data_IF_565443987701
#
_entry.id   IF_565443987701
#
_cell.length_a   1.000
_cell.length_b   1.000
_cell.length_c   1.000
_cell.angle_alpha   90.00
_cell.angle_beta   90.00
_cell.angle_gamma   90.00
#
_symmetry.space_group_name_H-M   'P 1'
#
loop_
_entity.id
_entity.type
_entity.pdbx_description
1 polymer ?
#
# COMPACT_ATOMS: atom_id res chain seq x y z
N UNK A 1 34.20 60.00 -21.63
CA UNK A 1 34.12 59.16 -20.30
C UNK A 1 32.51 60.29 -20.32
N UNK A 2 30.98 59.65 -19.97
CA UNK A 2 30.20 60.06 -19.35
C UNK A 2 28.45 59.90 -20.03
N UNK A 3 29.17 58.78 -20.55
CA UNK A 3 27.19 58.23 -21.11
C UNK A 3 27.17 56.69 -21.21
N UNK A 4 27.98 55.89 -20.60
CA UNK A 4 27.36 54.33 -20.82
C UNK A 4 27.21 53.98 -19.63
N UNK A 5 27.44 55.09 -18.35
CA UNK A 5 26.43 54.19 -17.03
C UNK A 5 25.51 54.20 -16.85
N UNK A 6 24.52 55.20 -17.66
CA UNK A 6 23.18 55.63 -17.36
C UNK A 6 21.92 54.27 -17.76
N UNK A 7 22.40 53.52 -18.83
CA UNK A 7 21.43 52.38 -19.55
C UNK A 7 21.17 51.22 -18.66
N UNK A 8 22.37 50.71 -17.46
CA UNK A 8 22.70 50.09 -17.08
C UNK A 8 21.50 49.45 -15.49
N UNK A 9 20.99 51.02 -15.47
CA UNK A 9 20.04 50.78 -14.22
C UNK A 9 18.42 50.03 -14.37
N UNK A 10 18.18 50.04 -15.63
CA UNK A 10 16.74 50.06 -15.41
C UNK A 10 16.72 48.72 -16.31
N UNK A 11 17.22 47.54 -15.90
CA UNK A 11 16.72 46.42 -16.64
C UNK A 11 16.63 45.54 -15.30
N UNK A 12 17.14 45.67 -13.87
CA UNK A 12 17.43 44.99 -12.92
C UNK A 12 16.21 45.39 -11.71
N UNK A 13 14.95 45.85 -12.27
CA UNK A 13 14.15 46.45 -11.01
C UNK A 13 12.97 45.58 -11.39
N UNK A 14 12.33 44.94 -12.49
CA UNK A 14 10.89 44.26 -12.89
C UNK A 14 11.38 42.85 -12.55
N UNK A 15 12.47 41.77 -11.30
CA UNK A 15 12.10 40.75 -11.24
C UNK A 15 12.34 40.89 -9.44
N UNK A 16 11.54 41.96 -8.92
CA UNK A 16 11.09 41.99 -7.06
C UNK A 16 9.54 42.28 -6.90
N UNK A 17 8.93 41.87 -7.41
CA UNK A 17 7.43 42.44 -7.13
C UNK A 17 6.64 41.00 -7.13
N UNK A 18 6.97 40.06 -7.16
CA UNK A 18 6.12 39.28 -7.20
C UNK A 18 6.80 38.14 -6.20
N UNK A 19 6.96 38.80 -4.80
CA UNK A 19 6.80 37.93 -3.58
C UNK A 19 5.52 37.07 -2.98
N UNK A 20 5.59 35.77 -4.41
CA UNK A 20 5.03 34.89 -3.62
C UNK A 20 5.09 33.96 -3.11
N UNK A 21 4.73 33.99 -1.81
CA UNK A 21 5.26 33.15 -0.52
C UNK A 21 4.53 31.81 -0.74
N UNK A 22 5.29 31.17 -1.74
CA UNK A 22 5.70 29.83 -2.34
C UNK A 22 5.72 28.73 -0.71
N UNK A 23 4.45 28.68 -0.36
CA UNK A 23 4.83 27.73 0.99
C UNK A 23 4.99 26.41 0.21
N UNK A 24 6.38 26.03 0.57
CA UNK A 24 6.70 25.15 -0.17
C UNK A 24 6.11 24.00 0.98
N UNK A 25 4.83 22.90 0.18
CA UNK A 25 4.26 21.84 1.16
C UNK A 25 5.32 20.99 1.34
N UNK A 26 5.96 20.62 2.30
CA UNK A 26 7.76 20.15 2.52
C UNK A 26 7.15 18.60 1.63
N UNK A 27 6.09 18.11 1.15
CA UNK A 27 5.59 16.13 0.81
C UNK A 27 5.19 16.91 -0.47
N UNK A 28 5.25 17.82 -1.37
CA UNK A 28 4.76 17.99 -2.50
C UNK A 28 3.13 17.95 -2.69
N UNK A 29 2.57 17.33 -3.96
CA UNK A 29 1.41 17.62 -4.28
C UNK A 29 0.64 16.84 -3.33
N UNK A 30 -0.79 16.69 -2.41
CA UNK A 30 -1.58 15.83 -2.17
C UNK A 30 -2.14 14.78 -2.88
N UNK A 31 -2.80 13.76 -2.09
CA UNK A 31 -3.61 12.59 -2.63
C UNK A 31 -4.77 13.12 -3.40
N UNK A 32 -5.30 13.98 -2.79
CA UNK A 32 -6.54 14.37 -3.16
C UNK A 32 -5.82 15.80 -4.47
N UNK A 33 -4.48 15.79 -4.83
CA UNK A 33 -4.39 16.93 -6.47
C UNK A 33 -4.65 15.72 -7.63
N UNK A 34 -4.05 14.59 -7.17
CA UNK A 34 -3.81 13.09 -8.05
C UNK A 34 -5.09 12.66 -7.87
N UNK A 35 -6.28 12.55 -7.00
CA UNK A 35 -7.55 12.00 -7.04
C UNK A 35 -8.40 12.95 -8.12
N UNK A 36 -8.00 14.25 -8.36
CA UNK A 36 -8.44 15.15 -9.34
C UNK A 36 -8.45 15.42 -10.39
N UNK A 37 -7.31 15.24 -10.78
CA UNK A 37 -6.85 14.62 -11.76
C UNK A 37 -6.73 13.67 -12.85
N UNK A 38 -6.98 12.37 -12.01
CA UNK A 38 -7.59 10.92 -11.99
C UNK A 38 -9.03 11.58 -12.76
N UNK A 39 -9.90 11.50 -11.95
CA UNK A 39 -11.19 11.96 -12.82
C UNK A 39 -11.38 13.22 -13.51
N UNK A 40 -10.73 13.90 -13.38
CA UNK A 40 -10.64 14.90 -14.47
C UNK A 40 -11.20 14.53 -16.08
N UNK A 41 -12.33 15.04 -17.16
CA UNK A 41 -12.00 14.67 -18.20
C UNK A 41 -11.30 15.64 -19.71
N UNK A 42 -10.41 16.50 -19.04
CA UNK A 42 -10.00 16.72 -19.58
C UNK A 42 -8.30 16.36 -19.84
N UNK A 43 -7.56 16.39 -21.11
CA UNK A 43 -6.76 16.06 -21.80
C UNK A 43 -5.33 15.95 -20.81
N UNK A 44 -5.26 17.03 -20.33
CA UNK A 44 -3.92 17.82 -19.06
C UNK A 44 -3.69 17.09 -18.39
N UNK A 45 -5.09 16.84 -17.40
CA UNK A 45 -5.26 16.02 -15.99
C UNK A 45 -5.03 14.85 -16.23
N UNK A 46 -5.55 14.33 -17.51
CA UNK A 46 -5.76 12.84 -17.60
C UNK A 46 -4.65 12.00 -18.22
N UNK A 47 -3.69 13.10 -18.52
CA UNK A 47 -2.19 12.58 -18.68
C UNK A 47 -1.11 12.85 -17.84
N UNK A 48 -1.59 13.68 -16.67
CA UNK A 48 -1.18 13.97 -15.66
C UNK A 48 -0.95 12.90 -14.99
N UNK A 49 -2.23 12.39 -14.87
CA UNK A 49 -2.39 11.07 -13.77
C UNK A 49 -1.97 9.84 -14.60
N UNK A 50 -2.23 9.50 -16.12
CA UNK A 50 -1.61 8.40 -16.33
C UNK A 50 -0.08 8.47 -16.29
N UNK A 51 0.71 9.58 -16.47
CA UNK A 51 2.10 9.73 -16.19
C UNK A 51 2.84 9.57 -15.41
N UNK A 52 1.56 9.57 -14.35
CA UNK A 52 2.02 9.96 -12.66
C UNK A 52 1.97 8.25 -12.12
N UNK A 53 0.54 7.50 -12.59
CA UNK A 53 0.58 6.37 -12.41
C UNK A 53 1.44 5.21 -12.67
N UNK A 54 2.19 5.77 -13.92
CA UNK A 54 3.20 4.95 -15.01
C UNK A 54 4.38 5.01 -14.54
N UNK A 55 4.63 6.05 -13.99
CA UNK A 55 5.79 6.12 -13.19
C UNK A 55 6.37 5.71 -11.78
N UNK A 56 5.05 5.59 -10.95
CA UNK A 56 4.99 4.98 -9.66
C UNK A 56 4.75 3.76 -9.57
N UNK A 57 4.17 2.73 -11.00
CA UNK A 57 4.64 1.37 -11.65
C UNK A 57 5.97 1.21 -11.78
N UNK A 58 6.67 2.01 -12.50
CA UNK A 58 7.69 1.37 -12.96
C UNK A 58 8.67 1.70 -11.86
N UNK A 59 8.90 2.31 -11.29
CA UNK A 59 9.19 2.87 -10.14
C UNK A 59 9.24 1.55 -9.08
N UNK A 60 8.45 1.38 -8.99
CA UNK A 60 7.72 0.31 -7.85
C UNK A 60 8.26 -1.46 -8.27
N UNK A 61 8.29 -1.50 -9.25
CA UNK A 61 8.32 -3.05 -10.52
C UNK A 61 10.02 -2.66 -10.12
N UNK A 62 10.67 -1.44 -10.43
CA UNK A 62 12.29 -1.35 -9.77
C UNK A 62 12.46 -2.24 -8.41
N UNK A 63 12.02 -1.42 -7.27
CA UNK A 63 11.99 -1.36 -6.23
C UNK A 63 11.89 -3.03 -5.56
N UNK A 64 10.85 -3.82 -6.20
CA UNK A 64 10.43 -4.75 -6.17
C UNK A 64 11.03 -5.57 -6.73
N UNK A 65 11.99 -6.05 -7.61
CA UNK A 65 13.25 -6.51 -8.73
C UNK A 65 14.01 -6.37 -7.44
N UNK A 66 14.43 -5.56 -6.24
CA UNK A 66 15.53 -5.37 -5.48
C UNK A 66 14.92 -6.31 -4.26
N UNK A 67 13.59 -6.39 -3.95
CA UNK A 67 13.11 -6.96 -2.31
C UNK A 67 12.88 -8.02 -2.61
N UNK A 68 13.00 -8.94 -1.29
CA UNK A 68 12.40 -10.41 -0.78
C UNK A 68 11.05 -10.44 -1.19
N UNK A 69 10.14 -10.82 -1.44
CA UNK A 69 8.86 -10.90 -1.59
C UNK A 69 8.07 -10.90 -0.75
N UNK A 70 8.84 -10.64 0.56
CA UNK A 70 8.29 -10.46 2.08
C UNK A 70 8.20 -8.77 2.44
N UNK A 71 9.08 -8.09 1.79
CA UNK A 71 9.56 -6.65 1.46
C UNK A 71 8.20 -6.32 0.77
N UNK A 72 7.47 -6.74 -0.04
CA UNK A 72 6.60 -5.91 -1.51
C UNK A 72 5.50 -5.41 -0.85
N UNK A 73 5.27 -3.91 -1.05
CA UNK A 73 3.91 -3.55 -0.15
C UNK A 73 2.72 -3.61 -0.82
N UNK A 74 2.88 -4.24 -2.09
CA UNK A 74 1.19 -4.78 -2.79
C UNK A 74 1.59 -5.66 -3.44
N UNK A 75 1.11 -6.88 -4.61
CA UNK A 75 1.04 -7.83 -5.09
C UNK A 75 -0.15 -7.80 -6.36
N UNK A 76 0.22 -6.84 -7.09
CA UNK A 76 -0.41 -6.19 -8.38
C UNK A 76 -0.71 -7.58 -9.14
N UNK A 77 -2.04 -7.76 -9.94
CA UNK A 77 -1.84 -8.91 -11.04
C UNK A 77 -1.39 -8.44 -12.20
N UNK A 78 -1.15 -9.34 -13.00
CA UNK A 78 -0.42 -9.40 -13.96
C UNK A 78 -0.89 -8.70 -15.33
N UNK A 79 -2.53 -9.46 -15.21
CA UNK A 79 -3.49 -9.12 -16.68
C UNK A 79 -3.97 -7.49 -16.20
N UNK A 80 -3.42 -6.54 -14.72
CA UNK A 80 -4.04 -5.38 -14.97
C UNK A 80 -3.72 -4.30 -16.32
N UNK A 81 -4.63 -3.18 -16.27
CA UNK A 81 -4.03 -2.14 -17.46
C UNK A 81 -3.99 -1.26 -16.14
N UNK A 82 -3.48 0.61 -17.38
CA UNK A 82 -3.68 1.37 -16.94
C UNK A 82 -4.73 1.81 -16.61
N UNK A 83 -6.05 1.81 -16.97
CA UNK A 83 -6.88 2.25 -16.82
C UNK A 83 -7.78 1.41 -15.41
N UNK A 84 -7.85 0.16 -15.66
CA UNK A 84 -7.93 -0.70 -14.49
C UNK A 84 -7.08 0.03 -13.03
N UNK A 85 -5.80 -0.04 -13.30
CA UNK A 85 -4.92 0.76 -12.13
C UNK A 85 -5.60 1.85 -11.79
N UNK A 86 -5.68 3.00 -12.34
CA UNK A 86 -6.37 4.17 -12.26
C UNK A 86 -7.56 4.15 -11.92
N UNK A 87 -8.68 3.41 -12.41
CA UNK A 87 -10.05 2.62 -11.38
C UNK A 87 -10.03 2.70 -9.91
N UNK A 88 -9.45 1.64 -9.81
CA UNK A 88 -8.68 0.91 -8.63
C UNK A 88 -8.64 2.34 -7.51
N UNK A 89 -7.62 2.98 -7.87
CA UNK A 89 -6.93 4.57 -6.90
C UNK A 89 -8.32 5.74 -6.73
N UNK A 90 -9.08 5.72 -7.89
CA UNK A 90 -10.40 6.69 -7.60
C UNK A 90 -11.01 5.93 -6.65
N UNK A 91 -11.17 4.61 -7.10
CA UNK A 91 -12.38 3.98 -6.09
C UNK A 91 -11.85 4.23 -5.00
N UNK A 92 -10.80 3.83 -4.34
CA UNK A 92 -10.58 3.56 -3.09
C UNK A 92 -10.30 5.05 -2.46
N UNK A 93 -9.81 6.04 -3.65
CA UNK A 93 -9.83 7.41 -3.09
C UNK A 93 -11.18 7.69 -2.42
N UNK A 94 -12.21 8.13 -3.73
CA UNK A 94 -13.37 8.02 -2.96
C UNK A 94 -13.72 7.78 -1.74
N UNK A 95 -13.54 6.66 -1.10
CA UNK A 95 -14.22 5.92 -0.14
C UNK A 95 -12.94 6.27 1.26
N UNK A 96 -11.77 6.47 0.93
CA UNK A 96 -10.94 6.97 1.69
C UNK A 96 -10.46 8.30 2.40
N UNK A 97 -11.38 9.35 2.29
CA UNK A 97 -11.30 10.69 2.41
C UNK A 97 -10.26 11.33 3.33
N UNK A 98 -9.75 10.92 3.85
CA UNK A 98 -8.99 11.00 4.69
C UNK A 98 -7.35 10.77 4.20
N UNK A 99 -7.05 9.55 3.72
CA UNK A 99 -6.06 9.57 2.51
C UNK A 99 -5.97 10.70 1.55
N UNK A 100 -6.60 11.66 1.32
CA UNK A 100 -6.78 12.37 0.21
C UNK A 100 -5.66 13.81 0.98
N UNK A 101 -5.67 13.80 2.00
CA UNK A 101 -4.68 14.72 2.74
C UNK A 101 -2.93 14.61 2.84
N UNK A 102 -3.00 13.08 2.59
CA UNK A 102 -1.75 12.76 2.46
C UNK A 102 -0.87 12.90 1.31
N UNK A 103 0.54 12.71 1.36
CA UNK A 103 1.25 12.99 0.26
C UNK A 103 1.02 11.90 -0.32
N UNK A 104 1.24 11.75 -1.98
CA UNK A 104 0.36 10.91 -3.03
C UNK A 104 1.38 9.97 -3.87
N UNK A 105 2.23 9.62 -2.88
CA UNK A 105 3.41 8.44 -2.79
C UNK A 105 2.48 7.40 -1.75
N UNK A 106 2.31 7.69 -0.45
CA UNK A 106 1.41 7.31 0.39
C UNK A 106 0.22 6.71 -0.07
N UNK A 107 -0.72 7.86 -0.54
CA UNK A 107 -2.39 7.38 -0.89
C UNK A 107 -1.81 6.39 -1.83
N UNK A 108 -1.72 6.37 -3.24
CA UNK A 108 -1.21 5.55 -3.89
C UNK A 108 -0.36 4.03 -3.52
N UNK A 109 0.48 4.40 -2.70
CA UNK A 109 0.44 2.66 -1.92
C UNK A 109 -0.47 2.03 -0.93
N UNK A 110 -0.93 2.86 -0.12
CA UNK A 110 -1.74 2.64 0.84
C UNK A 110 -2.98 1.51 -0.03
N UNK A 111 -3.45 2.78 -1.30
CA UNK A 111 -4.26 2.16 -2.11
C UNK A 111 -4.47 1.09 -2.85
N UNK A 112 -2.98 0.53 -2.85
CA UNK A 112 -2.67 -1.00 -3.53
C UNK A 112 -2.43 -1.57 -2.51
N UNK A 113 -2.27 -1.61 -1.61
CA UNK A 113 -2.21 -1.99 -0.50
C UNK A 113 -3.05 -3.24 -0.32
N UNK A 114 -4.00 -1.91 0.00
CA UNK A 114 -5.47 -2.83 0.40
C UNK A 114 -6.09 -3.36 -0.78
N UNK A 115 -5.99 -2.96 -1.55
CA UNK A 115 -6.78 -3.66 -2.87
C UNK A 115 -5.65 -4.73 -3.63
N UNK A 116 -4.67 -5.20 -3.06
CA UNK A 116 -3.49 -6.22 -3.71
C UNK A 116 -2.61 -6.52 -2.63
N UNK A 117 -3.08 -7.09 -1.58
CA UNK A 117 -2.42 -7.50 -0.29
C UNK A 117 -1.08 -8.97 -0.98
N UNK A 118 -0.44 -8.62 -0.62
CA UNK A 118 0.44 -9.75 -1.16
C UNK A 118 0.18 -10.87 0.10
N UNK A 119 -0.14 -12.45 -0.38
CA UNK A 119 0.41 -13.56 0.41
C UNK A 119 1.39 -13.68 1.13
N UNK A 120 0.71 -13.93 2.65
CA UNK A 120 1.88 -14.18 3.89
C UNK A 120 1.85 -15.63 3.67
N UNK A 121 3.11 -16.27 3.54
CA UNK A 121 3.55 -17.87 3.50
C UNK A 121 3.02 -18.51 4.78
N UNK A 122 3.48 -17.84 5.84
CA UNK A 122 3.42 -18.03 7.18
C UNK A 122 1.82 -18.40 7.52
N UNK A 123 1.34 -17.26 7.14
CA UNK A 123 -0.36 -16.91 7.09
C UNK A 123 -0.72 -18.01 6.45
N UNK A 124 -0.07 -18.39 4.88
CA UNK A 124 -0.64 -19.86 4.32
C UNK A 124 -1.01 -20.99 5.01
N UNK A 125 0.21 -21.13 5.33
CA UNK A 125 0.49 -22.12 6.56
C UNK A 125 -0.39 -22.48 7.61
N UNK A 126 -0.63 -21.48 8.43
CA UNK A 126 -1.69 -21.12 9.34
C UNK A 126 -3.12 -21.88 9.07
N UNK A 127 -3.41 -21.33 7.69
CA UNK A 127 -4.86 -21.29 7.10
C UNK A 127 -5.20 -22.76 6.93
N UNK A 128 -3.58 -24.03 6.57
CA UNK A 128 -3.82 -25.10 6.05
C UNK A 128 -3.97 -26.00 7.29
N UNK A 129 -3.22 -25.34 8.67
CA UNK A 129 -3.10 -26.20 9.71
C UNK A 129 -4.78 -26.44 10.72
N UNK A 130 -4.89 -24.78 10.85
CA UNK A 130 -6.09 -24.70 11.79
C UNK A 130 -7.22 -25.14 11.75
N UNK A 131 -7.24 -25.75 10.41
CA UNK A 131 -8.30 -26.56 10.46
C UNK A 131 -8.71 -27.89 10.99
N UNK A 132 -6.97 -28.12 11.26
CA UNK A 132 -6.77 -30.05 11.60
C UNK A 132 -6.42 -29.93 13.15
N UNK A 133 -7.07 -28.74 13.71
CA UNK A 133 -7.33 -28.15 14.97
C UNK A 133 -8.64 -27.65 15.46
N UNK A 134 -8.81 -28.04 14.03
CA UNK A 134 -10.96 -28.07 14.88
C UNK A 134 -11.42 -26.26 14.30
N UNK A 135 -10.10 -25.28 13.19
CA UNK A 135 -10.74 -24.00 13.51
C UNK A 135 -10.80 -24.10 12.22
N UNK A 136 -12.15 -23.43 11.30
CA UNK A 136 -12.02 -22.79 9.90
C UNK A 136 -11.82 -21.64 9.63
N UNK A 137 -11.17 -21.85 8.82
CA UNK A 137 -9.90 -20.64 7.89
C UNK A 137 -10.52 -20.24 6.60
N UNK A 138 -11.43 -21.00 5.96
CA UNK A 138 -11.44 -21.17 4.86
C UNK A 138 -10.21 -21.67 3.96
N UNK A 139 -10.34 -21.06 2.20
CA UNK A 139 -9.29 -21.67 1.22
C UNK A 139 -7.88 -21.03 1.85
N UNK A 140 -6.19 -21.37 2.12
CA UNK A 140 -5.57 -21.69 2.32
C UNK A 140 -4.72 -20.36 1.22
N UNK A 141 -5.32 -18.92 0.88
CA UNK A 141 -4.61 -17.76 0.10
C UNK A 141 -3.55 -17.26 0.52
N UNK A 142 -2.69 -17.25 2.02
CA UNK A 142 -1.79 -16.25 2.50
C UNK A 142 -2.55 -15.18 2.87
N UNK A 143 -3.73 -14.68 2.52
CA UNK A 143 -4.54 -13.24 2.64
C UNK A 143 -5.25 -13.03 3.88
N UNK A 144 -4.90 -12.41 5.10
CA UNK A 144 -6.02 -12.34 6.23
C UNK A 144 -7.45 -12.00 5.71
N UNK A 145 -8.17 -12.94 5.71
CA UNK A 145 -9.54 -12.89 5.40
C UNK A 145 -10.54 -12.51 6.81
N UNK A 146 -11.85 -12.63 6.44
CA UNK A 146 -12.52 -12.45 7.96
C UNK A 146 -12.76 -13.68 8.67
N UNK A 147 -12.29 -15.05 7.61
CA UNK A 147 -12.59 -16.10 8.29
C UNK A 147 -11.66 -16.63 9.04
N UNK A 148 -10.72 -16.39 8.07
CA UNK A 148 -8.89 -16.71 8.69
C UNK A 148 -8.90 -15.86 10.12
N UNK A 149 -9.27 -14.69 9.85
CA UNK A 149 -8.99 -13.64 11.44
C UNK A 149 -10.29 -14.45 12.57
N UNK A 150 -11.01 -15.17 12.25
CA UNK A 150 -12.09 -15.10 13.66
C UNK A 150 -11.92 -16.56 14.01
N UNK A 151 -11.03 -17.23 13.10
CA UNK A 151 -10.38 -18.69 13.10
C UNK A 151 -8.83 -18.27 13.93
N UNK A 152 -8.36 -17.69 13.55
CA UNK A 152 -7.05 -16.89 14.60
C UNK A 152 -7.47 -16.70 16.11
N UNK A 153 -8.67 -15.69 15.87
CA UNK A 153 -9.07 -14.97 16.83
C UNK A 153 -8.98 -15.89 18.12
N UNK A 154 -10.09 -17.15 17.24
CA UNK A 154 -10.48 -18.47 18.41
C UNK A 154 -9.84 -18.98 19.19
N UNK A 155 -8.56 -19.84 18.32
CA UNK A 155 -7.42 -19.99 18.30
C UNK A 155 -6.60 -19.75 19.72
N UNK A 156 -6.00 -18.75 19.45
CA UNK A 156 -5.18 -17.46 20.69
C UNK A 156 -6.52 -17.29 21.83
N UNK A 157 -7.57 -17.46 21.63
CA UNK A 157 -8.76 -17.36 22.89
C UNK A 157 -8.35 -18.83 23.75
N UNK A 158 -8.38 -20.11 22.73
CA UNK A 158 -8.40 -21.14 23.47
C UNK A 158 -7.11 -21.55 24.19
N UNK A 159 -6.44 -21.21 23.65
CA UNK A 159 -5.29 -21.35 24.49
C UNK A 159 -4.18 -20.03 24.99
N UNK A 160 -4.95 -18.91 25.43
CA UNK A 160 -4.58 -17.90 26.50
C UNK A 160 -3.33 -17.05 25.49
N UNK A 161 -3.60 -17.24 24.53
CA UNK A 161 -2.43 -16.49 24.01
C UNK A 161 -2.65 -14.58 23.50
N UNK A 162 -1.86 -13.93 23.30
CA UNK A 162 -2.09 -12.54 23.02
C UNK A 162 -2.84 -12.31 21.59
N UNK A 163 -3.35 -11.24 21.53
CA UNK A 163 -4.32 -11.06 20.54
C UNK A 163 -3.25 -10.37 19.42
N UNK A 164 -3.11 -10.25 17.82
CA UNK A 164 -1.90 -9.38 17.56
C UNK A 164 -0.53 -10.22 16.94
N UNK A 165 -0.56 -12.00 17.27
CA UNK A 165 0.19 -12.21 17.19
C UNK A 165 0.89 -12.12 15.68
N UNK A 166 2.24 -12.09 15.55
CA UNK A 166 3.27 -12.23 14.33
C UNK A 166 2.40 -13.73 13.76
N UNK A 167 2.16 -13.74 12.75
CA UNK A 167 2.19 -14.84 11.73
C UNK A 167 2.97 -16.06 12.14
N UNK A 168 4.01 -15.45 12.51
CA UNK A 168 5.23 -16.36 12.65
C UNK A 168 5.45 -16.97 13.97
N UNK A 169 5.14 -15.98 14.91
CA UNK A 169 4.96 -16.61 16.20
C UNK A 169 3.57 -17.61 16.26
N UNK A 170 2.61 -17.12 15.79
CA UNK A 170 1.87 -17.58 15.63
C UNK A 170 1.37 -19.15 14.83
N UNK A 171 2.35 -19.48 13.50
CA UNK A 171 2.65 -20.29 13.05
C UNK A 171 3.43 -21.02 14.51
N UNK A 172 4.95 -20.95 14.98
CA UNK A 172 5.21 -21.61 15.86
C UNK A 172 4.02 -22.40 16.84
N UNK A 173 3.23 -22.06 17.48
CA UNK A 173 2.45 -22.68 18.25
C UNK A 173 1.53 -23.19 17.69
N UNK A 174 0.95 -23.27 16.79
CA UNK A 174 0.06 -24.56 16.13
C UNK A 174 1.29 -25.61 15.76
N UNK A 175 2.31 -25.41 15.56
CA UNK A 175 3.28 -26.54 15.30
C UNK A 175 3.33 -27.21 16.31
N UNK A 176 3.49 -26.55 17.97
CA UNK A 176 3.61 -27.04 18.79
C UNK A 176 2.06 -28.35 19.53
N UNK A 177 1.64 -27.44 19.26
CA UNK A 177 0.07 -28.12 19.52
C UNK A 177 -0.47 -29.14 18.59
N UNK A 178 0.07 -29.22 17.06
CA UNK A 178 0.27 -30.70 16.40
C UNK A 178 0.94 -31.80 17.21
N UNK A 179 1.76 -31.24 17.31
CA UNK A 179 2.81 -32.04 17.98
C UNK A 179 2.08 -32.74 18.78
N UNK A 180 1.94 -32.06 19.79
CA UNK A 180 1.15 -32.47 21.04
C UNK A 180 -0.18 -33.64 20.89
N UNK A 181 -0.77 -33.10 20.09
CA UNK A 181 -1.77 -33.79 19.44
C UNK A 181 -1.53 -35.45 18.87
N UNK A 182 -0.59 -35.03 17.72
CA UNK A 182 -0.13 -35.96 17.33
C UNK A 182 0.45 -37.28 18.23
N UNK A 183 1.31 -36.93 19.70
CA UNK A 183 1.66 -37.81 20.74
C UNK A 183 0.09 -38.61 21.53
N UNK A 184 -0.96 -37.57 21.95
CA UNK A 184 -1.63 -38.12 22.17
C UNK A 184 -2.31 -39.49 21.38
N UNK A 185 -2.64 -39.34 19.88
CA UNK A 185 -3.60 -40.02 19.06
C UNK A 185 -2.41 -41.59 19.04
N UNK A 186 -0.80 -41.62 18.86
CA UNK A 186 -0.71 -42.37 18.87
C UNK A 186 -0.78 -43.19 20.21
N UNK A 187 -1.14 -42.89 21.13
CA UNK A 187 -1.58 -43.78 22.76
C UNK A 187 -2.55 -44.27 23.14
N UNK A 188 -3.52 -43.87 21.78
CA UNK A 188 -4.96 -44.68 22.02
C UNK A 188 -4.71 -45.79 20.97
#
# INVERSE_FOLDING_TARGET
>A
MNEIYNRLFLSTVFLLVLGSNVQATPFGPSTGDLYESCRATDAINAAYCIGYLKAYRDWYQVAADQLVDSQRQYCEPSSIDYRDFQRVLVDYFKTHPKVLDEPRLLGVTEALHNTWPCPDFNLRTIQTLLPILGYETGEPTGLLTGSTRAAIEAYQKDFNLDKGLSSEKLLTHILDALRSKKILLKQN
#
